data_IF_769435092149
#
_entry.id   IF_769435092149
#
_cell.length_a   1.000
_cell.length_b   1.000
_cell.length_c   1.000
_cell.angle_alpha   90.00
_cell.angle_beta   90.00
_cell.angle_gamma   90.00
#
_symmetry.space_group_name_H-M   'P 1'
#
loop_
_entity.id
_entity.type
_entity.pdbx_description
1 polymer ?
#
# COMPACT_ATOMS: atom_id res chain seq x y z
N UNK A 1 11.80 15.67 19.90
CA UNK A 1 11.80 14.90 18.68
C UNK A 1 10.55 14.70 18.21
N UNK A 2 9.57 14.06 18.49
CA UNK A 2 8.05 13.65 18.44
C UNK A 2 7.14 14.81 17.65
N UNK A 3 7.26 16.38 18.02
CA UNK A 3 6.47 17.05 18.14
C UNK A 3 6.72 17.34 16.33
N UNK A 4 8.32 17.97 15.82
CA UNK A 4 8.22 18.06 14.76
C UNK A 4 8.51 17.01 13.79
N UNK A 5 8.18 15.72 13.71
CA UNK A 5 7.59 14.75 12.62
C UNK A 5 6.46 14.79 12.59
N UNK A 6 5.30 15.53 14.06
CA UNK A 6 3.86 15.23 12.84
C UNK A 6 3.61 16.37 12.50
N UNK A 7 4.11 17.68 12.68
CA UNK A 7 4.28 18.81 11.72
C UNK A 7 4.89 18.74 10.03
N UNK A 8 5.59 17.85 10.07
CA UNK A 8 6.06 17.80 8.89
C UNK A 8 5.05 16.95 7.73
N UNK A 9 4.91 15.56 8.33
CA UNK A 9 3.87 15.25 7.77
C UNK A 9 2.31 15.39 7.29
N UNK A 10 2.17 16.53 8.22
CA UNK A 10 0.86 17.70 8.12
C UNK A 10 1.44 18.14 6.71
N UNK A 11 2.61 18.94 6.80
CA UNK A 11 2.81 20.01 5.93
C UNK A 11 2.93 19.18 4.65
N UNK A 12 3.10 17.84 4.28
CA UNK A 12 3.77 17.12 3.84
C UNK A 12 1.85 17.00 3.02
N UNK A 13 1.29 16.07 3.70
CA UNK A 13 0.03 16.31 2.99
C UNK A 13 -1.30 17.26 2.55
N UNK A 14 -0.46 18.11 3.41
CA UNK A 14 -1.09 19.54 2.56
C UNK A 14 -0.57 20.30 1.81
N UNK A 15 0.47 19.95 1.52
CA UNK A 15 1.29 20.38 0.11
C UNK A 15 0.82 19.21 -0.96
N UNK A 16 0.69 18.08 -0.49
CA UNK A 16 0.23 16.96 -1.62
C UNK A 16 -1.45 17.31 -2.40
N UNK A 17 -1.99 17.59 -1.13
CA UNK A 17 -3.28 17.81 -1.53
C UNK A 17 -3.63 18.96 -1.98
N UNK A 18 -2.79 20.34 -1.80
CA UNK A 18 -2.91 21.72 -2.25
C UNK A 18 -2.41 21.20 -4.06
N UNK A 19 -1.39 20.50 -4.29
CA UNK A 19 -1.22 20.31 -5.56
C UNK A 19 -1.85 19.77 -6.42
N UNK A 20 -2.41 18.64 -5.77
CA UNK A 20 -3.68 17.62 -6.26
C UNK A 20 -4.80 18.54 -6.13
N UNK A 21 -5.63 19.62 -5.70
CA UNK A 21 -6.28 20.74 -5.86
C UNK A 21 -6.37 21.63 -6.83
N UNK A 22 -4.88 22.38 -7.11
CA UNK A 22 -4.23 22.86 -8.16
C UNK A 22 -4.36 22.14 -9.71
N UNK A 23 -4.40 20.96 -9.67
CA UNK A 23 -4.03 19.81 -10.37
C UNK A 23 -5.59 20.03 -11.34
N UNK A 24 -6.63 19.47 -10.52
CA UNK A 24 -7.92 19.33 -10.60
C UNK A 24 -8.52 20.54 -11.21
N UNK A 25 -8.30 22.08 -10.31
CA UNK A 25 -8.91 22.96 -11.05
C UNK A 25 -8.77 23.50 -12.52
N UNK A 26 -7.54 22.95 -12.82
CA UNK A 26 -6.64 23.51 -14.12
C UNK A 26 -7.35 22.36 -15.29
N UNK A 27 -7.80 21.33 -14.76
CA UNK A 27 -8.06 20.14 -15.37
C UNK A 27 -9.03 18.93 -15.42
N UNK A 28 -10.07 20.03 -15.16
CA UNK A 28 -11.42 19.28 -13.78
C UNK A 28 -11.93 18.49 -14.97
N UNK A 29 -12.46 18.57 -16.36
CA UNK A 29 -13.02 17.39 -16.79
C UNK A 29 -12.37 16.28 -17.48
N UNK A 30 -11.52 16.73 -18.05
CA UNK A 30 -9.88 16.17 -18.77
C UNK A 30 -9.24 14.76 -17.07
N UNK A 31 -9.49 15.77 -16.31
CA UNK A 31 -8.81 15.00 -15.05
C UNK A 31 -9.72 13.91 -14.52
N UNK A 32 -11.19 14.09 -14.70
CA UNK A 32 -12.58 13.04 -14.48
C UNK A 32 -12.07 12.23 -15.34
N UNK A 33 -12.35 12.54 -16.34
CA UNK A 33 -12.53 11.26 -17.80
C UNK A 33 -11.10 10.45 -17.64
N UNK A 34 -9.80 10.97 -17.31
CA UNK A 34 -8.77 9.88 -16.80
C UNK A 34 -8.79 9.34 -15.73
N UNK A 35 -9.39 9.79 -14.22
CA UNK A 35 -9.80 9.45 -13.54
C UNK A 35 -10.58 8.15 -13.49
N UNK A 36 -11.63 8.33 -14.11
CA UNK A 36 -12.20 6.96 -14.25
C UNK A 36 -11.98 6.15 -15.32
N UNK A 37 -10.86 6.20 -16.21
CA UNK A 37 -10.47 5.28 -16.79
C UNK A 37 -9.61 4.59 -16.27
N UNK A 38 -8.87 5.46 -15.39
CA UNK A 38 -7.89 4.68 -14.78
C UNK A 38 -8.48 3.85 -13.29
N UNK A 39 -9.55 3.96 -12.85
CA UNK A 39 -10.24 4.06 -11.91
C UNK A 39 -10.65 2.28 -12.33
N UNK A 40 -11.32 2.10 -13.80
CA UNK A 40 -11.66 0.61 -14.48
C UNK A 40 -10.39 0.12 -15.24
N UNK A 41 -9.87 0.62 -15.20
CA UNK A 41 -8.02 -0.14 -15.41
C UNK A 41 -7.29 -0.88 -14.42
N UNK A 42 -7.71 -0.06 -13.00
CA UNK A 42 -7.26 -0.27 -11.97
C UNK A 42 -7.98 -1.74 -11.21
N UNK A 43 -9.15 -1.59 -11.49
CA UNK A 43 -9.87 -2.97 -11.15
C UNK A 43 -8.98 -4.04 -11.69
N UNK A 44 -9.54 -3.79 -12.97
CA UNK A 44 -9.17 -4.67 -13.83
C UNK A 44 -7.33 -5.19 -13.77
N UNK A 45 -6.85 -4.68 -13.14
CA UNK A 45 -5.27 -5.08 -12.36
C UNK A 45 -5.62 -6.05 -11.45
N UNK A 46 -6.31 -6.14 -10.78
CA UNK A 46 -6.38 -6.27 -8.84
C UNK A 46 -7.36 -7.78 -8.94
N UNK A 47 -8.58 -7.66 -9.76
CA UNK A 47 -9.95 -8.17 -9.72
C UNK A 47 -9.86 -9.77 -9.45
N UNK A 48 -8.83 -10.28 -9.86
CA UNK A 48 -8.37 -11.82 -9.46
C UNK A 48 -8.14 -11.81 -7.95
N UNK A 49 -6.90 -10.89 -7.69
CA UNK A 49 -6.74 -10.97 -6.02
C UNK A 49 -7.33 -10.79 -5.32
N UNK A 50 -8.44 -9.18 -5.40
CA UNK A 50 -9.24 -8.83 -4.47
C UNK A 50 -10.62 -9.78 -4.34
N UNK A 51 -10.87 -10.74 -5.45
CA UNK A 51 -12.21 -10.87 -5.13
C UNK A 51 -11.41 -13.00 -4.60
N UNK A 52 -10.01 -12.67 -4.07
CA UNK A 52 -9.46 -14.32 -3.86
C UNK A 52 -9.85 -14.99 -2.31
N UNK A 53 -10.49 -15.61 -2.22
CA UNK A 53 -10.86 -15.83 -0.89
C UNK A 53 -10.04 -15.72 0.24
N UNK A 54 -8.47 -15.98 0.29
CA UNK A 54 -7.54 -15.73 1.32
C UNK A 54 -7.42 -14.44 1.58
N UNK A 55 -7.30 -14.01 0.09
CA UNK A 55 -7.16 -12.30 0.31
C UNK A 55 -8.69 -11.12 0.92
N UNK A 56 -10.21 -12.17 0.48
CA UNK A 56 -10.90 -11.77 1.40
C UNK A 56 -10.67 -11.62 2.75
N UNK A 57 -10.44 -12.95 3.76
CA UNK A 57 -9.63 -12.80 5.03
C UNK A 57 -9.12 -11.44 5.61
N UNK A 58 -8.37 -10.93 4.72
CA UNK A 58 -7.96 -9.95 5.52
C UNK A 58 -8.83 -8.82 6.15
N UNK A 59 -10.28 -8.77 5.78
CA UNK A 59 -11.38 -7.98 6.27
C UNK A 59 -11.41 -8.01 7.36
N UNK A 60 -10.63 -9.74 8.00
CA UNK A 60 -11.23 -9.66 9.43
C UNK A 60 -10.08 -9.46 10.45
N UNK A 61 -9.20 -8.86 10.08
CA UNK A 61 -7.71 -8.18 10.69
C UNK A 61 -8.11 -6.43 10.97
N UNK A 62 -7.61 -6.27 11.92
CA UNK A 62 -8.05 -4.89 12.42
C UNK A 62 -6.07 -4.49 11.36
N UNK A 63 -5.81 -3.04 11.14
CA UNK A 63 -4.86 -2.92 10.79
C UNK A 63 -4.33 -1.52 11.30
N UNK A 64 -4.63 -0.01 10.67
CA UNK A 64 -4.47 0.91 11.23
C UNK A 64 -5.87 1.64 11.18
N UNK A 65 -5.95 2.70 12.74
CA UNK A 65 -7.54 3.26 13.20
C UNK A 65 -8.27 2.03 12.74
N UNK A 66 -9.51 2.79 11.60
CA UNK A 66 -10.51 2.34 11.86
C UNK A 66 -10.71 1.51 10.30
N UNK A 67 -9.41 1.28 9.86
CA UNK A 67 -9.37 0.26 8.69
C UNK A 67 -8.75 -1.16 9.00
N UNK A 68 -9.35 -1.92 8.26
CA UNK A 68 -8.93 -3.18 8.23
C UNK A 68 -7.73 -3.36 7.14
N UNK A 69 -7.10 -4.75 7.02
CA UNK A 69 -5.99 -5.35 6.53
C UNK A 69 -6.25 -4.86 4.87
N UNK A 70 -7.61 -5.85 4.59
CA UNK A 70 -7.70 -5.62 3.01
C UNK A 70 -8.42 -3.76 2.23
N UNK A 71 -8.29 -3.25 3.16
CA UNK A 71 -8.91 -2.04 3.18
C UNK A 71 -7.44 -1.22 2.98
N UNK A 72 -6.70 -1.32 3.84
CA UNK A 72 -5.44 -0.23 3.85
C UNK A 72 -4.97 -0.63 2.63
N UNK A 73 -4.57 -2.63 2.27
CA UNK A 73 -4.33 -2.84 0.78
C UNK A 73 -4.42 -1.99 -0.20
N UNK A 74 -5.80 -2.26 0.01
CA UNK A 74 -6.87 -1.59 -1.74
C UNK A 74 -6.00 -0.25 -1.42
N UNK A 75 -6.40 0.58 -0.52
CA UNK A 75 -5.91 1.76 -0.86
C UNK A 75 -4.02 2.17 -1.55
N UNK A 76 -3.21 1.32 -0.97
CA UNK A 76 -1.94 1.39 -0.99
C UNK A 76 -2.03 0.59 -2.20
N UNK A 77 -2.29 -0.16 -2.92
CA UNK A 77 -2.76 -0.50 -4.13
C UNK A 77 -2.82 0.40 -5.46
N UNK A 78 -3.94 1.03 -5.02
CA UNK A 78 -4.80 2.45 -5.68
C UNK A 78 -3.34 3.49 -5.66
N UNK A 79 -2.76 3.57 -4.86
CA UNK A 79 -1.95 4.92 -4.69
C UNK A 79 -0.45 4.61 -5.46
N UNK A 80 -0.43 3.42 -5.32
CA UNK A 80 0.64 2.69 -6.09
C UNK A 80 0.38 2.85 -7.85
N UNK A 81 -0.91 2.40 -8.27
CA UNK A 81 -1.28 2.57 -9.38
C UNK A 81 -1.10 3.60 -9.85
N UNK A 82 -1.76 4.88 -9.42
CA UNK A 82 -2.15 6.72 -9.39
C UNK A 82 -0.80 6.59 -9.87
N UNK A 83 0.33 6.43 -8.77
CA UNK A 83 1.92 7.11 -9.29
C UNK A 83 2.57 6.35 -10.56
N UNK A 84 2.24 4.97 -10.33
CA UNK A 84 3.16 4.57 -11.49
C UNK A 84 2.83 4.53 -12.60
N UNK A 85 1.57 5.16 -12.69
CA UNK A 85 0.64 5.70 -14.14
C UNK A 85 1.56 7.10 -14.37
N UNK A 86 1.05 8.08 -13.42
CA UNK A 86 1.43 9.16 -13.84
C UNK A 86 3.20 9.50 -13.95
N UNK A 87 4.16 8.12 -12.89
CA UNK A 87 5.36 8.35 -13.80
C UNK A 87 5.87 7.28 -14.90
N UNK A 88 4.95 6.80 -15.51
CA UNK A 88 5.18 5.94 -16.76
C UNK A 88 6.26 4.14 -16.47
N UNK A 89 5.82 4.28 -15.14
CA UNK A 89 6.44 3.06 -14.58
C UNK A 89 5.33 1.58 -15.02
N UNK A 90 5.37 0.42 -14.33
CA UNK A 90 4.65 -0.56 -14.33
C UNK A 90 3.92 -0.41 -13.28
N UNK A 91 2.43 0.07 -13.75
CA UNK A 91 1.39 0.43 -13.11
C UNK A 91 0.17 -0.58 -12.47
N UNK A 92 0.04 -2.10 -13.29
CA UNK A 92 0.17 -3.02 -13.17
C UNK A 92 0.54 -3.91 -11.94
N UNK A 93 1.94 -4.09 -12.12
CA UNK A 93 2.67 -4.93 -11.22
C UNK A 93 2.55 -4.13 -10.03
N UNK A 94 2.79 -3.10 -10.00
CA UNK A 94 2.46 -1.90 -8.64
C UNK A 94 1.20 -1.90 -7.94
N UNK A 95 -0.18 -1.91 -8.40
CA UNK A 95 -0.82 -2.07 -8.39
C UNK A 95 -1.28 -4.22 -7.48
N UNK A 96 -0.96 -4.72 -7.96
CA UNK A 96 -0.76 -6.20 -7.47
C UNK A 96 0.18 -6.44 -6.55
N UNK A 97 1.18 -5.76 -6.55
CA UNK A 97 2.17 -6.09 -5.19
C UNK A 97 1.45 -5.23 -4.05
N UNK A 98 0.81 -4.02 -3.94
CA UNK A 98 0.14 -3.25 -3.27
C UNK A 98 -0.58 -3.58 -2.48
N UNK A 99 -1.66 -4.44 -3.21
CA UNK A 99 -2.72 -5.13 -3.18
C UNK A 99 -2.29 -6.56 -2.03
N UNK A 100 -1.02 -7.04 -2.50
CA UNK A 100 -0.63 -8.21 -1.54
C UNK A 100 0.66 -8.32 -0.87
N UNK A 101 1.12 -6.34 -0.65
CA UNK A 101 2.12 -6.24 0.38
C UNK A 101 1.50 -6.92 1.53
N UNK A 102 0.77 -6.83 1.71
CA UNK A 102 0.54 -6.86 3.50
C UNK A 102 -0.66 -8.53 3.70
N UNK A 103 -0.45 -9.51 3.25
CA UNK A 103 -1.25 -10.40 2.82
C UNK A 103 -0.25 -11.64 4.03
N UNK A 104 -0.19 -11.26 5.52
CA UNK A 104 0.32 -12.17 6.42
C UNK A 104 -0.64 -12.83 7.05
N UNK A 105 -2.01 -12.51 7.12
CA UNK A 105 -3.70 -13.27 7.22
C UNK A 105 -3.54 -13.59 9.04
N UNK A 106 -3.08 -12.35 10.01
CA UNK A 106 -3.28 -12.39 11.75
C UNK A 106 -3.35 -11.11 11.89
N UNK A 107 -4.23 -11.31 13.47
CA UNK A 107 -3.99 -9.99 13.95
C UNK A 107 -2.50 -9.82 14.66
N UNK A 108 -1.90 -8.40 13.91
CA UNK A 108 -0.46 -8.18 14.49
C UNK A 108 -0.66 -7.32 15.83
N UNK A 109 -1.86 -7.26 16.41
CA UNK A 109 -1.63 -6.34 17.80
C UNK A 109 -1.74 -7.50 18.85
N UNK A 110 -1.99 -8.86 18.49
CA UNK A 110 -2.36 -9.48 19.23
C UNK A 110 -0.80 -10.47 19.00
N UNK A 111 -0.59 -11.17 17.85
CA UNK A 111 0.12 -12.17 17.47
C UNK A 111 1.47 -12.36 18.33
N UNK A 112 2.12 -11.30 18.74
CA UNK A 112 3.32 -11.41 19.74
C UNK A 112 3.17 -12.04 21.13
N UNK A 113 1.80 -11.76 21.60
CA UNK A 113 1.15 -12.45 22.53
C UNK A 113 0.59 -13.87 22.53
N UNK A 114 -0.07 -14.38 21.30
CA UNK A 114 -0.19 -15.58 21.14
C UNK A 114 0.93 -16.37 20.44
N UNK A 115 2.19 -15.76 20.14
CA UNK A 115 3.27 -16.81 19.07
C UNK A 115 4.98 -16.45 19.68
N UNK A 116 4.78 -15.11 20.89
CA UNK A 116 6.13 -15.09 20.99
C UNK A 116 6.87 -14.53 19.90
N UNK A 117 6.70 -14.23 18.41
CA UNK A 117 6.91 -13.59 17.76
C UNK A 117 6.58 -12.07 17.45
N UNK A 118 7.90 -11.38 17.98
CA UNK A 118 7.95 -10.26 18.79
C UNK A 118 7.81 -8.75 17.79
N UNK A 119 8.95 -9.32 16.64
CA UNK A 119 9.22 -8.28 15.55
C UNK A 119 8.51 -8.57 13.68
N UNK A 120 6.89 -8.05 14.11
CA UNK A 120 6.43 -8.09 13.24
C UNK A 120 6.61 -6.97 12.26
N UNK A 121 6.93 -5.90 12.54
CA UNK A 121 7.57 -4.96 11.57
C UNK A 121 8.16 -5.41 10.28
N UNK A 122 9.28 -5.90 10.92
CA UNK A 122 10.68 -6.92 9.91
C UNK A 122 10.09 -8.22 9.45
N UNK A 123 9.27 -9.03 9.93
CA UNK A 123 9.05 -10.54 9.51
C UNK A 123 8.09 -10.48 8.35
N UNK A 124 6.79 -9.28 8.52
CA UNK A 124 5.61 -9.46 7.95
C UNK A 124 6.07 -9.52 5.96
N UNK A 125 6.92 -9.08 6.20
CA UNK A 125 6.87 -8.57 4.95
C UNK A 125 7.21 -10.06 3.96
N UNK A 126 8.18 -10.82 4.80
CA UNK A 126 8.56 -11.86 4.01
C UNK A 126 7.21 -12.73 4.13
N UNK A 127 6.37 -13.01 4.94
CA UNK A 127 5.69 -13.71 5.20
C UNK A 127 4.26 -13.56 4.12
N UNK A 128 4.43 -12.34 3.88
CA UNK A 128 3.52 -12.08 2.65
C UNK A 128 3.61 -12.27 1.20
N UNK A 129 5.29 -12.26 1.20
CA UNK A 129 5.28 -12.96 0.00
C UNK A 129 5.65 -14.47 0.13
N UNK A 130 6.10 -15.17 0.83
CA UNK A 130 5.68 -16.22 0.42
C UNK A 130 4.06 -16.53 0.93
N UNK A 131 3.08 -16.27 1.21
CA UNK A 131 1.45 -16.47 1.04
C UNK A 131 1.51 -15.64 -0.72
N UNK A 132 2.02 -15.06 -1.17
CA UNK A 132 1.78 -14.21 -2.14
C UNK A 132 1.82 -14.99 -3.12
N UNK A 133 3.08 -15.48 -2.96
CA UNK A 133 3.86 -16.49 -3.99
C UNK A 133 3.29 -18.01 -4.36
N UNK A 134 2.50 -18.45 -2.76
CA UNK A 134 1.67 -19.59 -3.51
C UNK A 134 0.73 -19.42 -4.07
N UNK A 135 -0.11 -18.39 -3.99
CA UNK A 135 -1.38 -18.48 -4.49
C UNK A 135 -1.44 -17.82 -5.81
N UNK A 136 -0.33 -17.23 -6.03
CA UNK A 136 -0.44 -16.40 -7.68
C UNK A 136 0.85 -16.22 -7.88
N UNK A 137 0.87 -16.40 -9.21
CA UNK A 137 2.07 -16.11 -10.12
C UNK A 137 2.69 -14.85 -10.18
N UNK A 138 4.05 -14.69 -9.35
CA UNK A 138 4.19 -12.86 -9.02
C UNK A 138 5.44 -12.95 -10.21
N UNK A 139 5.79 -11.72 -10.99
CA UNK A 139 6.45 -11.52 -11.38
C UNK A 139 7.66 -10.85 -10.81
N UNK A 140 8.63 -10.63 -10.54
CA UNK A 140 9.95 -9.89 -10.29
C UNK A 140 9.63 -8.20 -9.54
N UNK A 141 8.90 -7.26 -10.15
CA UNK A 141 8.49 -6.28 -9.95
C UNK A 141 7.68 -6.74 -8.45
N UNK A 142 6.54 -7.17 -8.45
CA UNK A 142 5.12 -7.64 -7.62
C UNK A 142 6.04 -8.29 -6.76
N UNK A 143 7.07 -8.99 -6.71
CA UNK A 143 7.88 -9.41 -5.47
C UNK A 143 8.90 -8.36 -4.92
N UNK A 144 9.03 -7.44 -5.64
CA UNK A 144 10.35 -6.60 -4.95
C UNK A 144 9.41 -5.31 -4.11
N UNK A 145 7.98 -5.45 -4.33
CA UNK A 145 7.09 -4.43 -4.12
C UNK A 145 6.42 -4.90 -2.86
N UNK A 146 6.12 -6.27 -2.82
CA UNK A 146 6.12 -7.04 -1.31
C UNK A 146 6.85 -7.32 -0.34
N UNK A 147 8.15 -7.21 -1.10
CA UNK A 147 9.72 -7.44 0.30
C UNK A 147 9.82 -6.13 0.34
N UNK A 148 9.76 -4.78 -0.31
CA UNK A 148 10.86 -4.07 0.20
C UNK A 148 10.12 -2.88 0.54
N UNK A 149 8.96 -2.75 1.15
CA UNK A 149 7.67 -2.30 0.91
C UNK A 149 7.98 -1.65 2.71
N UNK A 150 8.54 -2.07 3.46
CA UNK A 150 9.05 -1.69 4.58
C UNK A 150 9.89 -0.91 5.11
N UNK A 151 10.60 -0.90 3.58
CA UNK A 151 12.20 0.16 4.27
C UNK A 151 11.65 1.19 4.36
N UNK A 152 12.79 1.90 5.66
CA UNK A 152 13.88 1.60 5.78
C UNK A 152 13.76 1.04 7.33
N UNK A 153 12.46 0.02 7.37
CA UNK A 153 12.54 -0.53 8.92
C UNK A 153 13.19 -2.01 8.78
N UNK A 154 12.56 -2.55 7.52
CA UNK A 154 13.66 -3.83 7.41
C UNK A 154 15.08 -3.14 5.97
N UNK A 155 15.81 -2.74 6.96
CA UNK A 155 17.28 -1.96 6.32
C UNK A 155 18.12 -2.86 5.23
N UNK A 156 18.07 -4.12 5.07
CA UNK A 156 18.51 -4.65 4.37
C UNK A 156 18.09 -5.40 3.17
N UNK A 157 15.81 -4.93 3.07
CA UNK A 157 15.02 -5.00 1.81
C UNK A 157 15.22 -3.68 0.97
N UNK A 158 16.65 -3.49 0.68
CA UNK A 158 15.92 -2.46 -0.14
C UNK A 158 15.43 -2.43 -1.15
N UNK A 159 14.54 -1.26 -1.84
CA UNK A 159 13.83 -1.71 -3.30
C UNK A 159 15.00 -1.50 -4.47
N UNK A 160 14.49 -2.38 -5.33
CA UNK A 160 15.39 -2.57 -6.42
C UNK A 160 14.44 -1.83 -7.74
N UNK A 161 13.37 -1.66 -7.55
CA UNK A 161 12.40 -1.17 -8.40
C UNK A 161 12.12 0.21 -8.13
N UNK A 162 11.37 0.92 -9.47
CA UNK A 162 10.69 2.25 -8.92
C UNK A 162 9.73 1.89 -8.58
N UNK A 163 8.93 1.01 -9.19
CA UNK A 163 7.23 0.86 -7.95
C UNK A 163 7.88 0.41 -6.64
N UNK A 164 8.52 -0.56 -6.16
CA UNK A 164 9.32 -0.77 -4.71
C UNK A 164 9.50 0.41 -3.67
N UNK A 165 9.66 1.76 -4.61
CA UNK A 165 10.31 2.74 -4.01
C UNK A 165 8.78 3.67 -3.73
N UNK A 166 8.27 3.34 -4.75
CA UNK A 166 6.67 4.52 -5.03
C UNK A 166 5.96 3.70 -3.53
N UNK A 167 6.14 2.39 -3.34
CA UNK A 167 5.30 1.64 -1.93
C UNK A 167 5.74 2.00 -1.02
N UNK A 168 7.14 1.71 -0.56
CA UNK A 168 7.73 2.60 0.89
C UNK A 168 7.11 3.81 1.37
N UNK A 169 6.59 4.62 -0.19
CA UNK A 169 6.21 6.04 0.61
C UNK A 169 4.68 5.89 0.34
N UNK A 170 3.87 5.23 -0.63
CA UNK A 170 2.23 5.36 -0.36
C UNK A 170 1.86 4.39 0.92
N UNK A 171 2.90 3.45 0.81
CA UNK A 171 2.02 2.60 2.12
C UNK A 171 2.15 3.18 3.52
N UNK A 172 3.55 4.39 3.88
CA UNK A 172 3.71 4.70 5.44
C UNK A 172 2.88 6.47 4.85
N UNK A 173 2.18 6.70 3.89
CA UNK A 173 1.52 7.60 3.55
C UNK A 173 0.03 7.31 4.13
N UNK A 174 -0.43 5.92 3.72
CA UNK A 174 -1.53 5.41 4.13
C UNK A 174 -2.00 4.99 5.33
N UNK A 175 -0.83 4.28 6.07
CA UNK A 175 -0.56 3.88 7.28
C UNK A 175 -1.18 5.42 8.60
N UNK A 176 0.05 6.57 7.87
CA UNK A 176 -0.27 7.67 8.52
C UNK A 176 -1.99 8.21 8.56
N UNK A 177 -2.39 8.62 7.56
CA UNK A 177 -3.54 8.98 7.73
C UNK A 177 -4.89 8.55 7.80
N UNK A 178 -4.64 6.88 7.81
CA UNK A 178 -5.49 5.94 8.35
C UNK A 178 -5.61 6.18 9.75
N UNK A 179 -4.09 6.31 10.57
CA UNK A 179 -4.36 6.35 12.22
C UNK A 179 -4.53 7.51 12.46
N UNK A 180 -4.37 8.87 11.55
CA UNK A 180 -4.74 9.96 11.93
C UNK A 180 -6.28 9.91 12.15
N UNK A 181 -6.90 9.53 11.48
CA UNK A 181 -8.64 9.03 11.56
C UNK A 181 -9.43 8.50 13.11
N UNK A 182 -8.35 7.72 13.43
CA UNK A 182 -9.10 7.12 14.77
C UNK A 182 -9.85 8.34 15.79
N UNK A 183 -11.13 7.89 15.66
CA UNK A 183 -12.05 8.76 16.67
C UNK A 183 -11.57 8.61 17.87
#
# INVERSE_FOLDING_TARGET
>A
VRIRRCKDLKLWYRMIRRLEEIYIRKHKEEFLLRKQKWDEEFYECIQDIAKHPVVLRMKLYPHHGNTNCYQHCLHVSYYNYVWCRFFHLDAKSAARGGMLHDLFLYDWHTHAKETGQRFHGLTHPKTALNHACRLFPLNDIEKDVIRAHMWPVTFFSIPHTKEGWIITLTDKYCGAFESMKRK
#
